data_IF_735956797686
#
_entry.id   IF_735956797686
#
_cell.length_a   1.000
_cell.length_b   1.000
_cell.length_c   1.000
_cell.angle_alpha   90.00
_cell.angle_beta   90.00
_cell.angle_gamma   90.00
#
_symmetry.space_group_name_H-M   'P 1'
#
loop_
_entity.id
_entity.type
_entity.pdbx_description
1 polymer ?
#
# COMPACT_ATOMS: atom_id res chain seq x y z
N UNK A 1 -2.15 -35.38 35.63
CA UNK A 1 -2.89 -36.08 35.16
C UNK A 1 -4.55 -35.72 35.13
N UNK A 2 -4.79 -35.51 34.24
CA UNK A 2 -5.03 -36.14 32.67
C UNK A 2 -6.46 -37.11 32.69
N UNK A 3 -7.40 -36.20 32.37
CA UNK A 3 -8.10 -36.30 30.71
C UNK A 3 -9.14 -35.61 30.56
N UNK A 4 -9.27 -35.31 29.10
CA UNK A 4 -10.27 -35.04 28.44
C UNK A 4 -11.68 -34.70 28.01
N UNK A 5 -11.98 -34.22 27.08
CA UNK A 5 -12.99 -33.63 26.06
C UNK A 5 -14.29 -33.48 26.50
N UNK A 6 -14.87 -32.32 26.47
CA UNK A 6 -16.53 -32.36 26.03
C UNK A 6 -16.58 -31.32 25.28
N UNK A 7 -17.37 -31.90 24.44
CA UNK A 7 -17.42 -31.44 22.77
C UNK A 7 -19.29 -30.77 22.95
N UNK A 8 -19.51 -29.60 22.36
CA UNK A 8 -20.65 -29.64 21.57
C UNK A 8 -22.00 -29.95 22.92
N UNK A 9 -22.57 -29.15 22.52
CA UNK A 9 -24.25 -28.43 22.93
C UNK A 9 -24.68 -27.29 22.48
N UNK A 10 -25.38 -26.98 21.73
CA UNK A 10 -25.55 -25.55 20.66
C UNK A 10 -26.55 -25.00 21.84
N UNK A 11 -26.97 -23.77 22.51
CA UNK A 11 -28.14 -22.82 22.60
C UNK A 11 -27.99 -21.63 21.69
N UNK A 12 -29.36 -21.68 20.65
CA UNK A 12 -29.62 -20.82 20.21
C UNK A 12 -30.16 -19.88 20.81
N UNK A 13 -29.40 -18.45 21.47
CA UNK A 13 -30.40 -17.44 22.22
C UNK A 13 -30.21 -16.17 20.73
N UNK A 14 -31.83 -15.52 20.34
CA UNK A 14 -31.96 -15.16 19.39
C UNK A 14 -31.70 -13.54 20.25
N UNK A 15 -30.76 -12.77 19.14
CA UNK A 15 -30.69 -11.83 19.26
C UNK A 15 -31.18 -10.25 18.47
N UNK A 16 -31.99 -9.92 19.00
CA UNK A 16 -32.94 -8.88 19.24
C UNK A 16 -31.72 -7.73 18.24
N UNK A 17 -32.94 -7.05 17.25
CA UNK A 17 -32.51 -6.46 16.36
C UNK A 17 -32.52 -5.02 17.09
N UNK A 18 -30.92 -4.37 17.08
CA UNK A 18 -30.64 -3.03 17.67
C UNK A 18 -30.18 -2.33 16.38
N UNK A 19 -31.45 -1.35 16.40
CA UNK A 19 -31.27 -0.75 15.06
C UNK A 19 -30.31 0.61 15.09
N UNK A 20 -29.31 0.63 15.32
CA UNK A 20 -28.09 1.57 14.69
C UNK A 20 -27.82 1.71 13.42
N UNK A 21 -28.61 3.11 13.33
CA UNK A 21 -28.70 3.75 12.20
C UNK A 21 -27.26 4.41 11.98
N UNK A 22 -26.77 3.35 11.43
CA UNK A 22 -25.05 3.54 10.92
C UNK A 22 -25.46 4.38 9.49
N UNK A 23 -24.96 5.85 9.47
CA UNK A 23 -24.14 6.43 8.68
C UNK A 23 -24.22 5.69 7.36
N UNK A 24 -25.12 6.13 6.58
CA UNK A 24 -24.63 5.18 5.04
C UNK A 24 -23.80 5.88 4.85
N UNK A 25 -22.56 5.34 4.92
CA UNK A 25 -21.78 4.78 3.43
C UNK A 25 -22.08 4.31 2.31
N UNK A 26 -22.80 5.06 1.36
CA UNK A 26 -22.94 4.52 -0.04
C UNK A 26 -21.96 3.50 -0.50
N UNK A 27 -21.86 1.98 -0.66
CA UNK A 27 -20.84 1.52 -0.81
C UNK A 27 -20.49 1.90 -2.27
N UNK A 28 -19.31 2.46 -2.37
CA UNK A 28 -18.64 3.09 -3.91
C UNK A 28 -18.54 1.44 -4.66
N UNK A 29 -19.32 0.74 -5.96
CA UNK A 29 -19.91 -0.21 -6.44
C UNK A 29 -18.38 -0.76 -6.69
N UNK A 30 -18.04 -1.74 -6.61
CA UNK A 30 -16.92 -2.43 -7.19
C UNK A 30 -16.74 -2.64 -8.31
N UNK A 31 -15.70 -2.20 -8.80
CA UNK A 31 -15.09 -2.93 -10.53
C UNK A 31 -14.67 -4.24 -9.95
N UNK A 32 -15.37 -4.95 -11.09
CA UNK A 32 -14.74 -6.16 -11.36
C UNK A 32 -13.84 -6.03 -13.00
N UNK A 33 -12.31 -6.34 -12.10
CA UNK A 33 -11.50 -6.68 -13.32
C UNK A 33 -11.01 -7.90 -13.55
N UNK A 34 -10.40 -8.25 -14.63
CA UNK A 34 -9.86 -9.47 -15.35
C UNK A 34 -8.94 -10.09 -13.92
N UNK A 35 -9.24 -11.40 -13.93
CA UNK A 35 -8.68 -12.02 -13.02
C UNK A 35 -7.83 -13.37 -13.72
N UNK A 36 -6.74 -14.01 -13.31
CA UNK A 36 -5.69 -15.23 -13.97
C UNK A 36 -5.55 -15.96 -13.35
N UNK A 37 -5.30 -17.26 -13.52
CA UNK A 37 -5.06 -18.46 -12.47
C UNK A 37 -3.57 -18.14 -11.75
N UNK A 38 -2.64 -17.36 -12.45
CA UNK A 38 -1.36 -17.13 -12.34
C UNK A 38 -1.19 -16.18 -11.33
N UNK A 39 -2.52 -15.30 -10.79
CA UNK A 39 -2.66 -14.18 -9.83
C UNK A 39 -3.55 -14.82 -8.85
N UNK A 40 -3.01 -14.68 -7.13
CA UNK A 40 -4.08 -14.36 -6.18
C UNK A 40 -4.73 -13.06 -5.82
N UNK A 41 -5.89 -13.21 -5.73
CA UNK A 41 -6.58 -11.88 -5.43
C UNK A 41 -7.14 -12.23 -3.88
N UNK A 42 -7.13 -10.46 -3.42
CA UNK A 42 -7.70 -10.05 -2.39
C UNK A 42 -8.50 -9.12 -2.26
N UNK A 43 -9.36 -8.95 -1.50
CA UNK A 43 -9.54 -8.15 -0.94
C UNK A 43 -9.32 -6.77 -0.05
N UNK A 44 -9.74 -5.42 -0.77
CA UNK A 44 -8.25 -4.58 -0.02
C UNK A 44 -9.90 -3.42 1.08
N UNK A 45 -9.22 -4.07 2.28
CA UNK A 45 -9.84 -3.88 3.50
C UNK A 45 -11.52 -4.11 3.48
N UNK A 46 -11.81 -3.31 3.67
CA UNK A 46 -13.54 -3.55 3.66
C UNK A 46 -14.38 -2.61 2.59
N UNK A 47 -13.58 -2.22 1.33
CA UNK A 47 -13.66 -1.11 0.35
C UNK A 47 -14.90 -2.12 -0.38
N UNK A 48 -14.97 -3.55 -0.18
CA UNK A 48 -15.46 -3.85 -1.35
C UNK A 48 -14.92 -4.34 -2.60
N UNK A 49 -13.77 -3.65 -2.59
CA UNK A 49 -12.66 -3.72 -3.91
C UNK A 49 -11.87 -5.56 -3.93
N UNK A 50 -11.88 -5.92 -4.87
CA UNK A 50 -10.65 -7.25 -5.62
C UNK A 50 -9.62 -6.87 -5.95
N UNK A 51 -8.49 -6.95 -5.76
CA UNK A 51 -7.41 -6.46 -6.28
C UNK A 51 -6.54 -7.52 -6.28
N UNK A 52 -5.29 -7.69 -7.17
CA UNK A 52 -4.31 -8.71 -7.42
C UNK A 52 -3.27 -8.62 -5.98
N UNK A 53 -2.51 -9.75 -5.25
CA UNK A 53 -1.91 -9.39 -4.49
C UNK A 53 -0.48 -9.15 -4.39
N UNK A 54 -0.13 -9.36 -5.76
CA UNK A 54 1.24 -8.48 -5.99
C UNK A 54 0.61 -7.01 -6.97
N UNK A 55 1.31 -6.40 -6.29
CA UNK A 55 1.39 -4.91 -7.28
C UNK A 55 2.22 -4.36 -7.70
N UNK A 56 2.13 -3.52 -8.85
CA UNK A 56 3.38 -2.92 -9.99
C UNK A 56 3.45 -1.65 -9.14
N UNK A 57 4.75 -1.10 -8.39
CA UNK A 57 5.41 0.13 -8.05
C UNK A 57 6.09 0.67 -9.09
N UNK A 58 5.64 2.17 -9.49
CA UNK A 58 5.51 2.78 -10.11
C UNK A 58 7.46 3.83 -10.23
N UNK A 59 7.78 3.81 -8.97
CA UNK A 59 8.99 4.56 -9.27
C UNK A 59 10.15 3.92 -10.15
N UNK A 60 10.53 2.71 -10.08
CA UNK A 60 11.25 2.30 -11.20
C UNK A 60 10.83 2.40 -12.74
N UNK A 61 9.89 2.37 -12.82
CA UNK A 61 9.20 3.11 -14.51
C UNK A 61 9.27 4.27 -15.18
N UNK A 62 10.11 5.00 -14.00
CA UNK A 62 10.36 6.65 -14.36
C UNK A 62 11.93 7.08 -14.74
N UNK A 63 12.90 5.44 -14.19
CA UNK A 63 14.12 5.14 -14.40
C UNK A 63 14.97 4.24 -15.38
N UNK A 64 13.85 3.89 -16.76
CA UNK A 64 13.44 3.45 -17.97
C UNK A 64 14.57 4.59 -18.88
N UNK A 65 15.66 3.75 -19.18
CA UNK A 65 16.07 4.85 -20.18
C UNK A 65 15.51 5.13 -21.45
N UNK A 66 14.65 3.79 -21.95
CA UNK A 66 13.68 3.99 -22.76
C UNK A 66 11.97 3.63 -22.30
N UNK A 67 11.19 4.75 -22.43
CA UNK A 67 10.07 4.82 -21.98
C UNK A 67 8.95 3.27 -22.90
N UNK A 68 9.27 3.03 -23.80
CA UNK A 68 8.47 2.25 -24.35
C UNK A 68 9.08 0.80 -23.62
N UNK A 69 10.02 0.35 -22.74
CA UNK A 69 10.02 -0.42 -21.64
C UNK A 69 9.63 -0.51 -21.00
N UNK A 70 9.02 0.29 -20.44
CA UNK A 70 8.20 0.37 -18.77
C UNK A 70 6.51 0.70 -19.50
N UNK A 71 6.37 0.88 -20.37
CA UNK A 71 5.17 0.52 -20.95
C UNK A 71 4.93 -1.24 -21.67
N UNK A 72 5.76 -1.96 -21.86
CA UNK A 72 6.45 -2.87 -21.87
C UNK A 72 6.03 -3.89 -20.64
N UNK A 73 6.68 -3.52 -19.59
CA UNK A 73 6.55 -4.01 -18.70
C UNK A 73 5.33 -4.14 -17.73
N UNK A 74 4.33 -3.10 -17.58
CA UNK A 74 3.04 -2.56 -17.30
C UNK A 74 2.08 -3.61 -18.08
N UNK A 75 2.11 -3.93 -19.63
CA UNK A 75 1.51 -4.60 -20.51
C UNK A 75 1.24 -6.02 -20.09
N UNK A 76 2.66 -6.77 -20.07
CA UNK A 76 3.54 -7.95 -19.48
C UNK A 76 2.45 -8.63 -17.70
N UNK A 77 2.51 -7.52 -16.98
CA UNK A 77 1.94 -7.40 -15.50
C UNK A 77 0.67 -7.58 -15.64
N UNK A 78 0.04 -6.74 -16.80
CA UNK A 78 -1.45 -6.26 -16.36
C UNK A 78 -1.98 -7.77 -17.07
N UNK A 79 -1.36 -8.18 -18.47
CA UNK A 79 -2.14 -8.98 -19.19
C UNK A 79 -1.67 -10.48 -18.18
N UNK A 80 -1.14 -10.25 -17.34
CA UNK A 80 -0.81 -11.74 -16.66
C UNK A 80 -1.50 -11.81 -15.06
N UNK A 81 -2.29 -10.44 -14.90
CA UNK A 81 -3.26 -10.72 -14.02
C UNK A 81 -2.56 -9.52 -12.73
N UNK A 82 -1.90 -8.89 -12.78
CA UNK A 82 -1.47 -7.98 -11.83
C UNK A 82 -2.48 -6.46 -12.00
N UNK A 83 -3.68 -6.78 -11.14
CA UNK A 83 -4.08 -5.42 -11.28
C UNK A 83 -4.04 -4.26 -10.52
N UNK A 84 -3.08 -4.59 -9.41
CA UNK A 84 -3.10 -3.07 -8.70
C UNK A 84 -1.49 -2.34 -8.98
N UNK A 85 -1.84 -1.08 -9.32
CA UNK A 85 -0.93 -0.24 -9.93
C UNK A 85 -0.48 0.86 -8.70
N UNK A 86 0.59 1.38 -8.20
CA UNK A 86 0.87 2.29 -7.11
C UNK A 86 2.05 3.14 -8.19
N UNK A 87 1.44 4.50 -7.77
CA UNK A 87 2.83 5.54 -8.47
C UNK A 87 2.80 6.58 -7.12
N UNK A 88 3.52 7.60 -7.84
CA UNK A 88 3.68 9.08 -6.72
C UNK A 88 3.57 10.18 -7.85
N UNK A 89 3.18 11.18 -7.66
CA UNK A 89 3.40 12.64 -8.07
C UNK A 89 4.83 12.94 -8.42
N UNK A 90 5.57 13.08 -7.11
CA UNK A 90 7.38 13.28 -7.03
C UNK A 90 8.07 12.37 -8.03
N UNK A 91 7.32 11.13 -8.25
CA UNK A 91 8.73 9.87 -8.50
C UNK A 91 9.10 10.32 -10.40
N UNK A 92 10.39 10.65 -10.03
CA UNK A 92 11.15 10.85 -11.32
C UNK A 92 10.44 12.42 -12.20
N UNK A 93 10.50 13.25 -10.97
CA UNK A 93 9.77 14.31 -11.50
C UNK A 93 8.62 14.47 -11.86
N UNK A 94 7.31 13.15 -12.03
CA UNK A 94 6.08 13.01 -12.72
C UNK A 94 6.47 12.44 -13.85
N UNK A 95 7.96 11.86 -14.13
CA UNK A 95 7.89 10.85 -15.29
C UNK A 95 7.24 9.50 -15.19
N UNK A 96 7.15 8.36 -14.06
CA UNK A 96 6.62 7.68 -13.76
C UNK A 96 4.59 7.62 -14.15
N UNK A 97 4.21 8.79 -13.85
CA UNK A 97 3.20 8.94 -13.70
C UNK A 97 2.74 8.89 -15.52
N UNK A 98 3.55 9.73 -16.05
CA UNK A 98 3.45 10.12 -17.75
C UNK A 98 3.47 8.47 -18.29
N UNK A 99 4.71 8.33 -18.13
CA UNK A 99 4.79 6.69 -18.55
C UNK A 99 3.69 5.62 -18.43
N UNK A 100 3.13 5.69 -16.81
CA UNK A 100 1.93 4.35 -16.62
C UNK A 100 0.50 5.46 -16.98
N UNK A 101 0.12 6.25 -17.70
CA UNK A 101 -1.03 7.10 -18.21
C UNK A 101 -1.19 6.57 -19.64
N UNK A 102 0.59 6.99 -20.77
CA UNK A 102 0.30 6.22 -21.58
C UNK A 102 -0.02 4.82 -21.74
N UNK A 103 0.65 4.11 -21.02
CA UNK A 103 -0.01 2.49 -21.12
C UNK A 103 -1.19 2.11 -20.49
N UNK A 104 -1.90 2.99 -20.05
CA UNK A 104 -3.33 2.75 -19.40
C UNK A 104 -4.33 3.30 -20.47
N UNK A 105 -3.84 3.67 -21.95
CA UNK A 105 -4.82 3.77 -22.92
C UNK A 105 -5.31 2.85 -23.84
N UNK A 106 -6.29 2.59 -24.61
CA UNK A 106 -6.86 1.39 -25.25
C UNK A 106 -7.49 0.16 -24.59
N UNK A 107 -7.81 0.56 -23.34
CA UNK A 107 -8.66 -0.80 -22.68
C UNK A 107 -7.94 -0.93 -21.37
N UNK A 108 -6.63 -0.31 -21.10
CA UNK A 108 -6.03 -0.66 -20.01
C UNK A 108 -6.04 -0.48 -18.79
N UNK A 109 -6.81 0.92 -18.63
CA UNK A 109 -7.37 1.74 -17.61
C UNK A 109 -8.29 0.82 -16.72
N UNK A 110 -9.29 0.15 -17.43
CA UNK A 110 -10.35 -0.53 -16.83
C UNK A 110 -9.91 -1.96 -16.24
N UNK A 111 -8.96 -2.39 -16.32
CA UNK A 111 -8.21 -3.77 -15.99
C UNK A 111 -7.26 -3.40 -15.02
N UNK A 112 -6.81 -2.11 -14.36
CA UNK A 112 -6.35 -1.94 -13.09
C UNK A 112 -7.29 -1.36 -12.48
N UNK A 113 -7.00 -1.14 -10.48
CA UNK A 113 -7.16 -0.59 -9.69
C UNK A 113 -5.73 0.42 -9.45
N UNK A 114 -6.12 1.78 -10.27
CA UNK A 114 -5.07 2.97 -10.18
C UNK A 114 -4.77 3.67 -9.04
N UNK A 115 -3.69 3.60 -8.48
CA UNK A 115 -3.35 4.37 -7.47
C UNK A 115 -2.09 5.46 -7.81
N UNK A 116 -2.34 6.74 -6.87
CA UNK A 116 -1.16 7.29 -6.64
C UNK A 116 -0.84 8.30 -5.53
N UNK A 117 0.07 9.09 -4.86
CA UNK A 117 0.04 9.41 -3.99
C UNK A 117 0.48 11.09 -4.07
N UNK A 118 -0.01 12.05 -3.30
CA UNK A 118 0.19 13.64 -2.89
C UNK A 118 0.86 14.04 -1.99
N UNK A 119 2.11 14.62 -2.35
CA UNK A 119 3.02 15.28 -0.87
C UNK A 119 1.84 16.50 -0.52
N UNK A 120 1.50 17.17 -0.73
CA UNK A 120 0.85 18.42 -0.18
C UNK A 120 0.21 18.22 1.18
N UNK A 121 0.43 19.10 1.74
CA UNK A 121 -0.02 19.11 3.12
C UNK A 121 -1.46 20.14 3.64
N UNK A 122 -1.25 21.16 2.56
CA UNK A 122 -2.25 21.88 2.60
C UNK A 122 -3.26 21.72 0.98
N UNK A 123 -4.78 22.31 1.49
CA UNK A 123 -5.54 21.75 0.53
C UNK A 123 -4.84 22.39 -0.92
N UNK A 124 -4.44 23.61 -1.04
CA UNK A 124 -3.75 24.34 -2.64
C UNK A 124 -3.20 23.35 -3.08
N UNK A 125 -1.87 23.14 -2.30
CA UNK A 125 -1.07 22.20 -2.98
C UNK A 125 -1.30 20.75 -3.26
N UNK A 126 -2.08 20.08 -2.37
CA UNK A 126 -2.84 18.66 -2.50
C UNK A 126 -3.89 19.10 -4.10
N UNK A 127 -4.24 20.02 -4.51
CA UNK A 127 -5.63 20.28 -5.26
C UNK A 127 -4.35 20.27 -6.49
N UNK A 128 -3.91 21.37 -6.41
CA UNK A 128 -2.65 21.37 -7.66
C UNK A 128 -1.75 19.90 -7.99
N UNK A 129 -1.22 19.48 -6.93
CA UNK A 129 -0.37 18.08 -7.20
C UNK A 129 -1.80 17.09 -8.47
N UNK A 130 -2.49 16.93 -7.23
CA UNK A 130 -3.74 15.89 -8.22
C UNK A 130 -4.34 16.62 -9.09
N UNK A 131 -4.55 17.71 -10.10
CA UNK A 131 -4.50 18.29 -11.23
C UNK A 131 -3.65 17.43 -12.37
N UNK A 132 -2.26 17.73 -11.52
CA UNK A 132 -1.27 17.59 -12.45
C UNK A 132 -1.03 15.65 -12.87
N UNK A 133 -1.41 15.39 -11.68
CA UNK A 133 -1.31 13.68 -11.52
C UNK A 133 -2.69 13.20 -12.79
N UNK A 134 -3.74 13.78 -12.37
CA UNK A 134 -4.63 13.26 -13.52
C UNK A 134 -4.67 13.45 -15.16
N UNK A 135 -3.86 14.79 -15.32
CA UNK A 135 -3.23 15.02 -16.88
C UNK A 135 -2.11 14.34 -17.22
N UNK A 136 -1.16 13.74 -15.95
CA UNK A 136 0.03 12.62 -16.27
C UNK A 136 -0.92 11.45 -16.67
N UNK A 137 -1.21 11.08 -16.33
CA UNK A 137 -2.16 9.65 -15.90
C UNK A 137 -2.98 9.71 -16.71
N UNK A 138 -3.80 10.62 -17.31
CA UNK A 138 -4.22 10.95 -18.56
C UNK A 138 -5.98 9.87 -18.40
N UNK A 139 -6.56 10.05 -16.99
CA UNK A 139 -7.78 9.77 -16.64
C UNK A 139 -8.70 10.84 -15.61
N UNK A 140 -9.82 11.01 -15.48
CA UNK A 140 -10.70 11.69 -14.92
C UNK A 140 -10.14 11.17 -13.57
N UNK A 141 -10.67 10.04 -13.57
CA UNK A 141 -10.73 9.14 -11.51
C UNK A 141 -9.63 8.76 -11.84
N UNK A 142 -8.90 8.77 -10.30
CA UNK A 142 -7.95 7.85 -9.66
C UNK A 142 -8.69 6.98 -8.63
N UNK A 143 -8.26 5.55 -8.68
CA UNK A 143 -8.78 4.30 -7.55
C UNK A 143 -8.44 5.16 -6.36
N UNK A 144 -7.54 5.06 -5.98
CA UNK A 144 -7.13 5.59 -4.67
C UNK A 144 -5.78 6.76 -4.36
N UNK A 145 -6.25 7.50 -3.65
CA UNK A 145 -4.96 8.37 -3.60
C UNK A 145 -4.16 8.26 -2.39
N UNK A 146 -3.58 8.78 -1.92
CA UNK A 146 -2.64 8.49 -0.16
C UNK A 146 -2.04 9.76 -0.21
N UNK A 147 -2.14 10.21 1.15
CA UNK A 147 -1.10 11.45 1.61
C UNK A 147 0.10 10.48 1.42
N UNK A 148 1.36 10.99 1.00
CA UNK A 148 2.39 10.48 0.65
C UNK A 148 3.72 10.92 1.93
N UNK A 149 4.59 10.11 2.15
CA UNK A 149 5.66 10.88 3.32
C UNK A 149 4.74 10.63 4.43
N UNK A 150 4.34 10.30 5.07
CA UNK A 150 3.93 10.84 6.51
C UNK A 150 4.65 9.89 7.23
N UNK A 151 5.99 10.82 7.54
CA UNK A 151 6.66 10.58 8.13
C UNK A 151 7.20 11.48 9.46
N UNK A 152 6.90 12.47 9.51
CA UNK A 152 7.03 13.63 10.74
C UNK A 152 5.93 13.56 11.50
N UNK A 153 5.93 13.34 13.10
CA UNK A 153 5.20 13.54 14.19
C UNK A 153 3.89 14.99 13.92
N UNK A 154 4.12 16.02 13.31
CA UNK A 154 3.09 17.12 12.91
C UNK A 154 2.91 16.51 11.65
N UNK A 155 3.00 15.72 10.94
CA UNK A 155 2.28 15.39 9.65
C UNK A 155 0.39 15.52 9.93
N UNK A 156 0.16 14.51 10.41
CA UNK A 156 -1.11 14.60 10.62
C UNK A 156 -1.88 15.78 10.85
N UNK A 157 -1.37 17.10 12.28
CA UNK A 157 -1.74 18.07 12.25
C UNK A 157 -2.07 19.06 11.06
N UNK A 158 -1.06 19.47 10.05
CA UNK A 158 -1.10 19.72 8.78
C UNK A 158 -2.07 19.41 7.74
N UNK A 159 -2.01 18.00 7.77
CA UNK A 159 -3.33 17.27 6.89
C UNK A 159 -4.82 17.78 7.22
N UNK A 160 -5.18 17.46 8.79
CA UNK A 160 -6.46 17.88 9.73
C UNK A 160 -6.15 19.52 9.58
N UNK A 161 -5.40 20.25 9.74
CA UNK A 161 -5.67 21.68 10.14
C UNK A 161 -6.98 22.10 8.76
N UNK A 162 -7.68 23.57 9.35
CA UNK A 162 -8.14 24.06 8.35
C UNK A 162 -7.55 24.21 7.30
N UNK A 163 -8.09 24.19 6.12
CA UNK A 163 -7.54 24.25 4.71
C UNK A 163 -6.74 23.08 4.20
N UNK A 164 -6.38 22.23 5.31
CA UNK A 164 -5.48 21.25 5.19
C UNK A 164 -5.76 19.87 4.21
N UNK A 165 -4.83 19.43 3.53
CA UNK A 165 -5.11 18.93 2.58
C UNK A 165 -6.14 17.51 2.16
N UNK A 166 -6.63 17.38 3.78
CA UNK A 166 -8.19 15.94 3.95
C UNK A 166 -8.86 17.22 3.55
N UNK A 167 -9.44 18.07 3.26
CA UNK A 167 -10.48 18.96 2.98
C UNK A 167 -10.58 18.67 1.15
N UNK A 168 -9.17 19.07 0.79
CA UNK A 168 -9.09 18.60 -0.35
C UNK A 168 -9.33 17.50 -1.10
N UNK A 169 -8.95 16.38 -0.37
CA UNK A 169 -8.72 15.13 -0.84
C UNK A 169 -10.73 14.51 -0.83
N UNK A 170 -11.48 15.11 0.25
CA UNK A 170 -12.71 14.73 0.71
C UNK A 170 -13.38 15.37 -0.26
N UNK A 171 -13.32 16.77 -0.80
CA UNK A 171 -14.27 17.52 -1.66
C UNK A 171 -13.54 16.74 -3.37
N UNK A 172 -12.34 15.99 -3.45
CA UNK A 172 -12.01 15.48 -5.19
C UNK A 172 -13.00 13.93 -5.07
N UNK A 173 -13.26 13.95 -3.60
CA UNK A 173 -14.12 12.31 -3.88
C UNK A 173 -15.55 12.78 -3.68
N UNK A 174 -15.79 13.65 -3.74
CA UNK A 174 -17.33 14.34 -3.44
C UNK A 174 -17.42 14.49 -5.00
N UNK A 175 -16.41 15.58 -6.24
CA UNK A 175 -16.23 15.57 -7.27
C UNK A 175 -16.38 14.00 -8.32
N UNK A 176 -15.72 12.81 -7.87
CA UNK A 176 -15.62 11.74 -8.70
C UNK A 176 -14.29 11.64 -8.93
N UNK A 177 -13.24 12.73 -8.77
CA UNK A 177 -12.52 12.51 -9.57
C UNK A 177 -11.43 11.42 -8.44
N UNK A 178 -11.45 11.13 -7.09
CA UNK A 178 -11.03 9.84 -6.99
C UNK A 178 -12.00 8.94 -5.91
N UNK A 179 -11.56 7.84 -5.45
CA UNK A 179 -12.49 6.76 -4.99
C UNK A 179 -12.28 6.96 -3.82
N UNK A 180 -10.99 6.58 -3.38
CA UNK A 180 -10.56 6.13 -1.95
C UNK A 180 -9.32 6.95 -1.74
N UNK A 181 -9.33 6.84 -0.47
CA UNK A 181 -8.74 7.92 0.50
C UNK A 181 -7.13 7.16 1.80
N UNK A 182 -6.38 7.17 1.17
CA UNK A 182 -5.56 6.59 2.31
C UNK A 182 -4.01 7.17 2.53
N UNK A 183 -3.14 6.74 3.44
CA UNK A 183 -2.30 7.76 3.58
C UNK A 183 -1.26 6.14 3.68
N UNK A 184 0.66 7.38 3.78
CA UNK A 184 1.91 6.39 3.25
C UNK A 184 2.74 6.99 4.90
N UNK A 185 3.95 6.02 4.44
CA UNK A 185 5.16 6.94 5.28
C UNK A 185 6.19 5.14 5.78
N UNK A 186 7.10 5.40 6.19
CA UNK A 186 8.13 4.35 6.39
C UNK A 186 9.02 5.35 7.64
N UNK A 187 9.10 6.18 8.21
CA UNK A 187 9.90 6.78 8.50
C UNK A 187 9.83 5.57 10.56
N UNK A 188 8.60 5.78 10.78
CA UNK A 188 8.57 5.14 12.11
C UNK A 188 6.85 4.80 13.08
N UNK A 189 6.40 3.86 13.01
CA UNK A 189 5.01 3.38 13.38
C UNK A 189 4.25 4.29 14.43
N UNK A 190 5.09 5.01 14.74
CA UNK A 190 4.22 6.00 16.17
C UNK A 190 4.18 7.08 15.39
N UNK A 191 4.51 7.55 13.89
CA UNK A 191 3.45 8.50 13.15
C UNK A 191 2.38 8.27 12.62
N UNK A 192 2.37 6.62 12.27
CA UNK A 192 1.21 5.94 11.50
C UNK A 192 0.20 6.27 12.74
N UNK A 193 0.55 5.61 13.55
CA UNK A 193 -0.66 5.43 14.93
C UNK A 193 -1.19 6.50 15.35
N UNK A 194 -0.46 8.14 15.26
CA UNK A 194 -0.63 9.40 15.28
C UNK A 194 -1.71 9.67 14.23
N UNK A 195 -1.51 9.10 12.91
CA UNK A 195 -2.19 9.42 12.25
C UNK A 195 -3.90 8.91 11.64
N UNK A 196 -3.05 7.79 12.50
CA UNK A 196 -4.77 6.93 12.51
C UNK A 196 -5.85 7.65 14.04
N UNK A 197 -4.67 7.56 14.67
CA UNK A 197 -5.78 8.99 16.00
C UNK A 197 -6.26 9.94 15.81
N UNK A 198 -5.32 10.49 14.87
CA UNK A 198 -6.12 12.59 14.37
C UNK A 198 -7.08 11.69 13.68
N UNK A 199 -7.07 11.30 12.51
CA UNK A 199 -8.17 10.65 11.92
C UNK A 199 -9.70 10.31 12.65
N UNK A 200 -9.08 9.45 13.50
CA UNK A 200 -10.56 8.77 14.38
C UNK A 200 -11.30 10.30 15.31
N UNK A 201 -10.30 11.19 15.82
CA UNK A 201 -10.79 12.37 16.40
C UNK A 201 -11.32 13.24 15.47
N UNK A 202 -10.90 13.62 14.37
CA UNK A 202 -11.79 14.08 13.28
C UNK A 202 -12.91 13.38 12.52
N UNK A 203 -12.99 12.29 13.14
CA UNK A 203 -14.06 11.65 12.57
C UNK A 203 -14.28 10.99 10.97
N UNK A 204 -12.98 10.61 10.73
CA UNK A 204 -12.03 10.33 9.22
C UNK A 204 -12.22 8.80 8.95
N UNK A 205 -12.18 8.27 8.32
CA UNK A 205 -11.83 6.63 8.20
C UNK A 205 -11.09 6.77 6.69
N UNK A 206 -9.97 6.01 6.85
CA UNK A 206 -9.12 5.88 5.60
C UNK A 206 -9.46 4.56 5.23
N UNK A 207 -9.35 4.50 3.86
CA UNK A 207 -9.81 2.94 3.22
C UNK A 207 -8.48 2.46 2.82
N UNK A 208 -6.87 2.76 2.76
CA UNK A 208 -5.70 2.13 3.04
C UNK A 208 -4.54 3.22 4.03
N UNK A 209 -3.91 1.54 4.25
CA UNK A 209 -2.01 2.41 4.96
C UNK A 209 -1.54 1.76 4.11
N UNK A 210 -0.49 2.28 3.18
CA UNK A 210 0.45 1.67 2.97
C UNK A 210 2.07 1.74 3.87
N UNK A 211 2.58 1.03 4.12
CA UNK A 211 3.63 0.43 5.09
C UNK A 211 4.28 -0.17 5.12
N UNK A 212 5.49 -0.37 5.32
CA UNK A 212 7.10 -1.13 5.26
C UNK A 212 6.43 -2.45 6.10
N UNK A 213 6.43 -3.45 5.08
CA UNK A 213 6.28 -4.74 5.43
C UNK A 213 7.13 -5.89 4.94
N UNK A 214 7.97 -6.59 5.95
CA UNK A 214 9.58 -6.80 5.71
C UNK A 214 10.09 -7.87 6.27
N UNK A 215 10.77 -8.74 6.38
CA UNK A 215 11.26 -9.55 7.15
C UNK A 215 12.42 -9.10 8.33
N UNK A 216 13.20 -7.47 8.53
CA UNK A 216 13.32 -7.05 9.36
C UNK A 216 12.61 -5.97 10.18
N UNK A 217 11.60 -5.99 9.53
CA UNK A 217 10.75 -4.54 9.90
C UNK A 217 9.87 -5.55 11.67
N UNK A 218 9.80 -6.80 11.27
CA UNK A 218 9.85 -7.37 13.07
C UNK A 218 10.65 -7.20 14.00
N UNK A 219 11.55 -6.61 13.60
CA UNK A 219 12.82 -6.44 14.86
C UNK A 219 13.09 -4.78 15.33
N UNK A 220 12.51 -4.16 14.64
CA UNK A 220 12.99 -2.53 14.49
C UNK A 220 12.03 -1.31 14.00
N UNK A 221 11.39 -0.88 15.09
CA UNK A 221 10.48 -0.02 14.59
C UNK A 221 9.32 -0.35 13.64
N UNK A 222 8.69 -1.62 14.68
CA UNK A 222 8.05 -2.63 13.70
C UNK A 222 6.53 -2.08 13.17
N UNK A 223 6.50 -1.42 12.33
CA UNK A 223 4.70 -1.41 11.93
C UNK A 223 3.82 -2.88 11.76
N UNK A 224 4.10 -3.77 11.37
CA UNK A 224 3.70 -4.88 11.30
C UNK A 224 2.69 -5.71 12.79
N UNK A 225 3.95 -5.16 13.99
CA UNK A 225 3.71 -5.40 15.51
C UNK A 225 2.23 -4.22 15.86
N UNK A 226 3.20 -3.11 15.53
CA UNK A 226 2.37 -1.73 16.26
C UNK A 226 1.17 -1.54 15.04
N UNK A 227 1.43 -0.88 13.88
CA UNK A 227 0.29 -0.53 13.31
C UNK A 227 -0.99 -1.27 12.66
N UNK A 228 -0.63 -2.48 11.83
CA UNK A 228 -1.09 -3.33 11.29
C UNK A 228 -2.40 -3.94 11.99
N UNK A 229 -1.89 -4.17 13.83
CA UNK A 229 -3.69 -4.65 14.24
C UNK A 229 -4.34 -3.52 14.33
N UNK A 230 -4.08 -2.36 14.37
CA UNK A 230 -4.52 -1.73 14.43
C UNK A 230 -5.31 -1.02 12.94
N UNK A 231 -5.30 -1.21 12.30
CA UNK A 231 -5.45 -1.09 10.70
C UNK A 231 -6.61 -1.89 10.18
N UNK A 232 -6.17 -3.31 10.76
CA UNK A 232 -6.73 -4.52 10.46
C UNK A 232 -8.55 -4.64 11.54
N UNK A 233 -8.02 -4.35 12.76
CA UNK A 233 -9.09 -3.91 13.29
C UNK A 233 -10.63 -2.78 12.88
N UNK A 234 -9.27 -1.54 12.35
CA UNK A 234 -10.28 -0.74 11.76
C UNK A 234 -11.10 -1.25 10.57
N UNK A 235 -10.80 -2.04 9.83
CA UNK A 235 -11.32 -2.50 8.42
C UNK A 235 -10.40 -1.79 7.26
N UNK A 236 -8.96 -1.40 7.96
CA UNK A 236 -8.35 -0.48 6.55
C UNK A 236 -7.51 -1.25 5.99
N UNK A 237 -7.74 -1.39 4.54
CA UNK A 237 -6.52 -2.07 3.64
C UNK A 237 -5.52 -1.75 3.91
N UNK A 238 -4.71 -3.24 3.67
CA UNK A 238 -3.15 -3.19 3.79
C UNK A 238 -2.15 -3.31 3.02
N UNK A 239 -1.43 -2.54 2.70
CA UNK A 239 -0.70 -2.13 1.65
C UNK A 239 0.86 -2.24 2.12
N UNK A 240 1.47 -3.59 1.06
CA UNK A 240 2.65 -3.66 1.86
C UNK A 240 3.65 -3.41 0.75
N UNK A 241 4.75 -2.39 1.18
CA UNK A 241 5.88 -1.58 0.42
C UNK A 241 7.46 -2.02 1.31
N UNK A 242 8.18 -1.83 0.61
CA UNK A 242 9.78 -2.21 1.26
C UNK A 242 9.99 -3.35 1.07
N UNK A 243 9.09 -4.31 0.97
CA UNK A 243 9.58 -6.15 0.65
C UNK A 243 10.98 -6.40 1.21
N UNK A 244 11.75 -5.49 -0.03
CA UNK A 244 13.29 -5.65 0.26
C UNK A 244 14.50 -4.16 0.46
N UNK A 245 13.14 -3.60 1.07
CA UNK A 245 13.96 -2.02 1.74
C UNK A 245 14.93 -1.28 0.86
N UNK A 246 14.34 -1.57 -0.89
CA UNK A 246 15.52 -1.85 -2.10
C UNK A 246 16.39 -3.16 -2.16
N UNK A 247 17.61 -2.99 -2.60
CA UNK A 247 18.34 -4.14 -1.90
C UNK A 247 19.15 -4.22 -1.21
N UNK A 248 19.12 -3.17 -0.14
CA UNK A 248 19.63 -3.47 1.13
C UNK A 248 19.00 -4.54 2.16
N UNK A 249 18.19 -5.24 2.21
CA UNK A 249 17.79 -6.23 2.80
C UNK A 249 17.97 -7.95 2.35
N UNK A 250 18.63 -7.85 0.86
CA UNK A 250 18.78 -8.80 0.48
C UNK A 250 20.42 -8.89 0.46
N UNK A 251 21.12 -7.72 0.59
CA UNK A 251 22.77 -7.47 1.16
C UNK A 251 22.74 -8.00 2.22
N UNK A 252 22.44 -8.32 2.94
CA UNK A 252 22.53 -8.91 4.66
C UNK A 252 22.82 -10.44 4.42
N UNK A 253 22.47 -11.63 3.05
CA UNK A 253 22.61 -12.44 2.85
C UNK A 253 21.68 -13.27 3.57
N UNK A 254 20.80 -12.69 4.87
CA UNK A 254 19.93 -13.47 5.83
C UNK A 254 19.03 -13.74 4.88
N UNK A 255 18.29 -13.34 3.77
CA UNK A 255 16.72 -14.09 3.34
C UNK A 255 16.85 -13.74 1.45
N UNK A 256 16.46 -15.21 1.09
CA UNK A 256 16.32 -15.07 -0.53
C UNK A 256 15.37 -14.16 -0.65
N UNK A 257 15.13 -13.39 -2.07
CA UNK A 257 14.07 -13.04 -2.58
C UNK A 257 12.58 -13.81 -2.45
N UNK A 258 12.44 -14.91 -2.82
CA UNK A 258 11.25 -15.41 -2.69
C UNK A 258 10.92 -15.21 -1.48
N UNK A 259 11.74 -15.93 -0.23
CA UNK A 259 11.50 -16.09 0.59
C UNK A 259 10.78 -14.55 1.34
N UNK A 260 11.34 -13.51 1.07
CA UNK A 260 10.82 -12.52 1.66
C UNK A 260 9.71 -12.03 0.48
N UNK A 261 9.50 -12.34 -0.40
CA UNK A 261 8.05 -12.03 -0.89
C UNK A 261 6.60 -12.98 -0.26
N UNK A 262 7.34 -14.53 -0.10
CA UNK A 262 6.25 -14.77 0.36
C UNK A 262 6.36 -14.51 1.99
N UNK A 263 6.93 -14.38 2.63
CA UNK A 263 7.07 -14.02 4.08
C UNK A 263 5.89 -12.36 4.02
N UNK A 264 5.82 -11.42 2.75
CA UNK A 264 5.01 -9.99 2.57
C UNK A 264 3.31 -10.79 2.62
N UNK A 265 3.60 -11.85 1.57
CA UNK A 265 2.11 -12.52 0.88
C UNK A 265 1.77 -13.05 2.13
N UNK A 266 2.29 -13.72 3.01
CA UNK A 266 1.76 -14.49 4.13
C UNK A 266 1.12 -13.64 5.22
N UNK A 267 1.79 -12.38 5.33
CA UNK A 267 1.00 -11.14 6.49
C UNK A 267 -0.78 -11.06 5.95
N UNK A 268 -1.60 -10.78 6.99
CA UNK A 268 -2.71 -9.37 6.81
C UNK A 268 -2.90 -8.41 5.46
N UNK A 269 -2.18 -8.78 4.31
CA UNK A 269 -1.97 -7.59 3.71
C UNK A 269 -3.18 -8.07 2.18
N UNK A 270 -3.17 -6.58 2.03
CA UNK A 270 -4.32 -6.90 0.74
C UNK A 270 -3.24 -6.94 -0.58
N UNK A 271 -2.25 -6.44 -0.81
CA UNK A 271 -1.53 -6.30 -1.60
C UNK A 271 0.15 -6.31 -1.43
N UNK A 272 1.26 -6.68 -1.78
CA UNK A 272 2.49 -6.58 -1.85
C UNK A 272 3.15 -6.06 -3.18
N UNK A 273 3.66 -4.67 -2.96
CA UNK A 273 4.40 -3.89 -3.75
C UNK A 273 5.65 -3.79 -4.15
N UNK A 274 5.68 -4.66 -5.57
CA UNK A 274 7.26 -4.64 -6.23
C UNK A 274 7.58 -3.69 -7.15
N UNK A 275 9.11 -3.60 -6.66
CA UNK A 275 9.49 -2.78 -8.01
C UNK A 275 9.63 -3.42 -8.86
N UNK A 276 9.23 -3.22 -9.93
CA UNK A 276 9.05 -4.33 -11.57
C UNK A 276 10.10 -3.21 -12.51
N UNK A 277 11.36 -3.27 -12.51
CA UNK A 277 12.34 -2.93 -13.52
C UNK A 277 12.75 -3.63 -14.43
N UNK A 278 12.47 -4.76 -14.80
CA UNK A 278 12.73 -5.60 -16.01
C UNK A 278 11.90 -6.96 -16.06
N UNK A 279 11.48 -7.56 -16.59
CA UNK A 279 11.14 -9.19 -17.16
C UNK A 279 11.35 -9.75 -15.88
N UNK A 280 12.67 -10.03 -15.88
CA UNK A 280 13.48 -11.11 -14.81
C UNK A 280 12.47 -10.55 -12.92
N UNK A 281 12.54 -9.24 -12.97
CA UNK A 281 11.62 -9.25 -12.10
C UNK A 281 10.32 -9.90 -11.83
N UNK A 282 9.71 -9.06 -12.87
CA UNK A 282 8.56 -9.35 -13.67
C UNK A 282 8.25 -11.07 -13.08
N UNK A 283 9.16 -12.03 -13.91
CA UNK A 283 9.05 -13.38 -13.68
C UNK A 283 9.40 -13.73 -12.11
N UNK A 284 9.77 -13.33 -11.04
CA UNK A 284 9.89 -13.34 -10.18
C UNK A 284 9.09 -13.26 -9.47
N UNK A 285 8.39 -11.85 -9.75
CA UNK A 285 7.30 -11.53 -8.80
C UNK A 285 5.96 -12.47 -9.06
N UNK A 286 5.52 -12.53 -10.51
CA UNK A 286 4.50 -13.91 -11.26
C UNK A 286 4.32 -15.08 -10.68
N UNK A 287 6.27 -15.75 -10.16
CA UNK A 287 6.69 -16.68 -9.34
C UNK A 287 6.34 -16.86 -7.69
N UNK A 288 6.26 -15.91 -7.52
CA UNK A 288 6.09 -15.49 -5.82
C UNK A 288 4.51 -15.58 -6.13
N UNK A 289 3.37 -15.38 -6.66
CA UNK A 289 2.55 -15.45 -6.63
C UNK A 289 1.87 -16.95 -6.86
N UNK A 290 2.24 -17.52 -8.21
CA UNK A 290 1.94 -18.96 -8.69
C UNK A 290 1.73 -19.75 -7.36
N UNK A 291 3.34 -19.64 -6.63
CA UNK A 291 4.00 -20.57 -5.58
C UNK A 291 3.22 -20.58 -4.59
N UNK A 292 3.14 -18.83 -4.38
CA UNK A 292 2.58 -18.83 -2.55
C UNK A 292 1.86 -19.65 -2.12
N UNK A 293 1.87 -20.15 -1.07
CA UNK A 293 1.74 -21.02 -0.04
C UNK A 293 1.35 -19.79 1.26
N UNK A 294 0.60 -20.24 2.27
CA UNK A 294 0.94 -19.06 3.22
C UNK A 294 1.96 -19.88 4.24
N UNK A 295 2.74 -19.14 4.87
CA UNK A 295 4.45 -19.66 5.76
C UNK A 295 3.58 -20.14 6.54
N UNK A 296 3.89 -21.06 7.33
CA UNK A 296 3.22 -22.00 8.45
C UNK A 296 4.01 -20.75 9.89
N UNK A 297 3.45 -21.01 11.38
CA UNK A 297 4.15 -20.38 12.01
C UNK A 297 5.63 -20.50 12.19
N UNK A 298 6.34 -21.74 12.06
CA UNK A 298 7.37 -22.34 12.40
C UNK A 298 8.10 -21.78 10.89
N UNK A 299 8.11 -22.12 10.03
CA UNK A 299 8.45 -21.08 8.74
C UNK A 299 8.77 -19.66 9.20
N UNK A 300 7.79 -19.17 9.15
CA UNK A 300 7.35 -17.49 9.17
C UNK A 300 8.99 -17.42 10.79
N UNK A 301 9.15 -18.43 11.79
CA UNK A 301 9.86 -18.38 12.75
C UNK A 301 11.22 -18.35 12.57
N UNK A 302 11.75 -19.21 11.56
CA UNK A 302 12.59 -19.59 11.22
C UNK A 302 13.26 -18.20 10.62
N UNK A 303 12.60 -17.88 9.79
CA UNK A 303 13.04 -16.49 8.90
C UNK A 303 13.29 -15.56 9.46
N UNK A 304 12.22 -14.82 10.96
CA UNK A 304 12.57 -14.19 11.93
C UNK A 304 13.74 -14.56 12.53
N UNK A 305 13.96 -15.64 12.93
CA UNK A 305 15.28 -15.83 13.85
C UNK A 305 16.95 -15.46 12.80
N UNK A 306 16.89 -15.95 11.99
CA UNK A 306 17.44 -15.48 10.79
C UNK A 306 17.51 -14.19 11.01
N UNK A 307 16.93 -13.50 10.55
CA UNK A 307 17.28 -11.62 9.80
C UNK A 307 17.53 -11.04 11.53
N UNK A 308 17.48 -11.49 12.43
CA UNK A 308 17.02 -10.43 13.81
C UNK A 308 17.95 -10.09 14.40
N UNK A 309 19.55 -10.22 14.07
CA UNK A 309 20.68 -10.06 14.72
C UNK A 309 20.88 -9.02 13.36
N UNK A 310 20.82 -9.14 11.79
CA UNK A 310 21.26 -7.86 10.93
C UNK A 310 19.80 -7.12 11.42
N UNK A 311 18.74 -7.09 11.51
CA UNK A 311 17.65 -5.84 11.80
C UNK A 311 17.51 -5.37 12.57
N UNK A 312 18.42 -5.69 14.16
CA UNK A 312 18.44 -5.15 15.42
C UNK A 312 18.49 -4.00 15.79
N UNK A 313 19.22 -2.88 14.49
CA UNK A 313 19.77 -1.76 14.74
C UNK A 313 18.79 -0.52 13.60
N UNK A 314 17.80 -1.46 12.33
CA UNK A 314 17.25 -0.70 11.27
C UNK A 314 18.27 -0.25 10.33
N UNK A 315 19.60 -1.24 10.55
CA UNK A 315 21.15 -0.90 9.55
C UNK A 315 20.72 -1.14 8.12
N UNK A 316 19.68 -2.18 7.56
CA UNK A 316 19.44 -2.43 6.19
C UNK A 316 17.98 -2.05 5.81
N UNK A 317 17.17 -1.18 6.68
CA UNK A 317 15.99 -0.35 6.58
C UNK A 317 16.37 1.04 7.01
N UNK A 318 17.22 1.23 5.63
CA UNK A 318 17.50 3.10 5.52
C UNK A 318 16.59 3.79 5.72
N UNK A 319 15.49 3.42 4.92
CA UNK A 319 14.17 4.40 5.37
C UNK A 319 13.52 4.53 6.55
N UNK A 320 13.95 3.92 7.42
CA UNK A 320 13.65 4.26 9.35
C UNK A 320 14.53 4.87 9.73
N UNK A 321 16.26 4.81 9.33
CA UNK A 321 17.32 5.05 9.49
C UNK A 321 17.67 6.56 9.45
N UNK A 322 17.55 6.46 8.20
CA UNK A 322 18.16 7.94 7.39
C UNK A 322 17.27 8.49 6.89
N UNK A 323 17.53 9.88 6.05
CA UNK A 323 17.09 10.49 5.44
C UNK A 323 17.11 9.98 4.11
N UNK A 324 17.44 9.27 3.48
CA UNK A 324 17.81 8.51 1.81
C UNK A 324 16.49 8.34 1.03
N UNK A 325 15.17 8.05 2.09
CA UNK A 325 14.17 7.84 1.16
C UNK A 325 13.15 8.90 1.38
N UNK A 326 13.49 10.18 1.72
CA UNK A 326 12.43 10.97 2.29
C UNK A 326 12.67 12.26 1.07
N UNK A 327 11.64 12.25 0.34
CA UNK A 327 11.91 13.48 -0.89
C UNK A 327 10.85 14.93 -0.33
N UNK A 328 10.44 14.23 0.37
CA UNK A 328 9.51 15.66 0.83
C UNK A 328 10.41 16.37 2.12
N UNK A 329 11.65 15.68 2.82
CA UNK A 329 13.00 16.49 3.55
C UNK A 329 13.58 16.95 2.56
N UNK A 330 14.00 16.28 1.61
CA UNK A 330 14.77 17.33 0.66
C UNK A 330 14.03 18.16 0.07
N UNK A 331 13.00 18.09 -0.26
CA UNK A 331 11.86 19.23 -1.33
C UNK A 331 10.70 19.48 0.31
N UNK A 332 10.63 20.62 0.91
CA UNK A 332 9.62 20.99 1.91
C UNK A 332 8.86 21.40 1.24
N UNK A 333 9.04 22.52 -0.14
CA UNK A 333 8.41 23.00 -0.89
C UNK A 333 7.32 22.22 -1.81
N UNK A 334 7.18 21.05 -1.59
CA UNK A 334 5.80 20.35 -1.95
C UNK A 334 4.94 19.74 -0.95
N UNK A 335 5.15 20.23 0.07
CA UNK A 335 4.19 20.19 1.14
C UNK A 335 2.88 21.33 1.63
N UNK A 336 3.55 22.41 0.60
CA UNK A 336 2.66 23.99 0.70
C UNK A 336 2.88 24.65 2.25
#
# INVERSE_FOLDING_TARGET
MERRDFLKSAAAMGVAAATGAASGQTAKGAVKRPESPEMVYRQLGTTGETVSAIGLGGYHLGKQKDANESIRLMHAGIDRGITFLDNCWDYNDGISEVRMGQALRNGYREKVFLMTKMDGRTAVEYDKQLEQSLGRLQTDMIDLVQFHEVIRMEDPDRIFAAGGAIEAAVAAQKAGKIRYIGFTGHKDPAVHLRMLETAQKHGFHFDTVQMPVNVMDAHFRSFTREVMPVAIKQGIGVLAMKTFGDHFILDSNTVKPIEALHYGLTQPVSVVITGIDSMEILEQAMTAAKTFKPMTEAEVKSLLDRTAVAASEGKYELFKTTPHFDGTAANPKWLG
#
